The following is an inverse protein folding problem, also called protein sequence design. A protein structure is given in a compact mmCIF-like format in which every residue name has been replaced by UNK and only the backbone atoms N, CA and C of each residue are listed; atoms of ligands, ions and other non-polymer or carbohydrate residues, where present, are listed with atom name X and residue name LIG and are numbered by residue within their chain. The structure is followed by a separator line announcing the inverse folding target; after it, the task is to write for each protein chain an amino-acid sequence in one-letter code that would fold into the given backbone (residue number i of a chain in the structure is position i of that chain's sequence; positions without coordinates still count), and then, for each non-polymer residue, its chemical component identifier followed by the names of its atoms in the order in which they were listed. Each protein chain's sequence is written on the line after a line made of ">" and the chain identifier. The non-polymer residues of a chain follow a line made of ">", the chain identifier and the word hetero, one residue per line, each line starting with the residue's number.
data_IF_390003210162
#
_entry.id   IF_390003210162
#
_cell.length_a   1.000
_cell.length_b   1.000
_cell.length_c   1.000
_cell.angle_alpha   90.00
_cell.angle_beta   90.00
_cell.angle_gamma   90.00
#
_symmetry.space_group_name_H-M   'P 1'
#
loop_
_entity.id
_entity.type
_entity.pdbx_description
1 polymer ?
#
# COMPACT_ATOMS: atom_id res chain seq x y z
N UNK A 1 -8.29 -11.74 -1.63
CA UNK A 1 -6.74 -11.72 -2.33
C UNK A 1 -5.52 -11.71 -1.56
N UNK A 2 -4.47 -12.64 -0.95
CA UNK A 2 -3.35 -12.22 -0.22
C UNK A 2 -2.68 -10.78 -0.43
N UNK A 3 -2.92 -10.10 0.47
CA UNK A 3 -2.08 -8.47 0.16
C UNK A 3 -0.24 -8.75 -0.39
N UNK A 4 0.32 -9.78 0.04
CA UNK A 4 1.60 -10.24 -0.33
C UNK A 4 1.72 -10.10 -1.57
N UNK A 5 0.82 -11.37 -2.53
CA UNK A 5 0.73 -11.14 -4.25
C UNK A 5 0.24 -9.78 -4.66
N UNK A 6 -0.63 -9.02 -4.21
CA UNK A 6 -1.10 -8.02 -4.63
C UNK A 6 0.16 -6.76 -4.89
N UNK A 7 1.12 -6.61 -4.03
CA UNK A 7 2.12 -6.17 -3.93
C UNK A 7 3.66 -6.51 -4.26
N UNK A 8 3.10 -7.89 -4.91
CA UNK A 8 4.28 -8.78 -5.82
C UNK A 8 3.77 -8.39 -7.14
N UNK A 9 2.27 -8.10 -7.44
CA UNK A 9 1.62 -8.15 -9.03
C UNK A 9 2.14 -6.74 -9.36
N UNK A 10 2.19 -5.58 -8.41
CA UNK A 10 2.94 -4.63 -8.37
C UNK A 10 4.03 -4.39 -9.03
N UNK A 11 5.01 -4.66 -7.86
CA UNK A 11 6.34 -4.68 -8.14
C UNK A 11 6.61 -5.43 -9.58
N UNK A 12 5.88 -6.04 -10.09
CA UNK A 12 6.34 -7.04 -11.63
C UNK A 12 5.40 -6.16 -12.41
N UNK A 13 4.81 -5.12 -12.38
CA UNK A 13 3.93 -4.51 -13.37
C UNK A 13 2.87 -4.75 -13.66
N UNK A 14 2.41 -5.90 -13.22
CA UNK A 14 1.15 -6.49 -13.34
C UNK A 14 -0.37 -5.92 -13.49
N UNK A 15 -0.28 -4.44 -12.55
CA UNK A 15 -1.25 -3.96 -12.29
C UNK A 15 -0.56 -2.86 -11.70
N UNK A 16 -1.36 -1.51 -12.00
CA UNK A 16 -0.90 -0.30 -11.44
C UNK A 16 -1.24 0.06 -9.60
N UNK A 17 -0.81 1.46 -9.18
CA UNK A 17 -1.24 1.25 -7.70
C UNK A 17 -2.60 1.55 -7.76
N UNK A 18 -3.33 1.97 -8.42
CA UNK A 18 -4.71 2.47 -8.24
C UNK A 18 -5.54 0.56 -7.86
N UNK A 19 -5.01 -0.08 -9.01
CA UNK A 19 -6.08 -1.14 -8.71
C UNK A 19 -5.26 -1.60 -7.48
N UNK A 20 -3.93 -1.98 -7.10
CA UNK A 20 -3.67 -2.16 -5.98
C UNK A 20 -4.42 -1.72 -4.67
N UNK A 21 -4.71 -0.29 -4.98
CA UNK A 21 -5.52 0.43 -3.69
C UNK A 21 -7.10 -0.35 -3.55
N UNK A 22 -7.50 -0.63 -5.05
CA UNK A 22 -8.74 -0.74 -5.04
C UNK A 22 -9.13 -2.61 -4.59
N UNK A 23 -8.11 -3.21 -4.79
CA UNK A 23 -7.52 -4.73 -3.99
C UNK A 23 -8.14 -4.80 -2.87
N UNK A 24 -6.93 -3.89 -2.24
CA UNK A 24 -6.05 -3.85 -1.30
C UNK A 24 -7.81 -3.10 -0.13
N UNK A 25 -8.22 -2.35 -0.62
CA UNK A 25 -9.12 -1.63 -0.22
C UNK A 25 -8.29 -0.32 0.94
N UNK A 26 -7.19 -0.08 0.24
CA UNK A 26 -6.43 1.18 1.53
C UNK A 26 -6.03 2.16 0.01
N UNK A 27 -5.98 3.45 0.71
CA UNK A 27 -5.53 4.42 0.16
C UNK A 27 -3.88 4.18 -0.88
N UNK A 28 -4.33 4.78 -2.25
CA UNK A 28 -2.63 4.87 -2.91
C UNK A 28 -1.30 5.47 -2.02
N UNK A 29 -1.75 6.09 -1.52
CA UNK A 29 -0.27 6.23 -0.73
C UNK A 29 -0.20 5.17 0.57
N UNK A 30 -0.96 4.78 1.08
CA UNK A 30 -0.35 3.81 2.15
C UNK A 30 0.08 2.30 1.15
N UNK A 31 0.09 2.33 -0.08
CA UNK A 31 0.58 1.31 -1.01
C UNK A 31 2.21 1.57 -0.92
N UNK A 32 2.61 3.18 -1.03
CA UNK A 32 4.04 3.42 -1.45
C UNK A 32 4.21 2.70 -0.24
N UNK A 33 4.22 3.06 1.13
CA UNK A 33 4.59 2.24 2.40
C UNK A 33 4.97 1.19 2.41
N UNK A 34 4.33 0.11 1.50
CA UNK A 34 4.04 -1.31 1.67
C UNK A 34 4.90 -2.09 0.45
N UNK A 35 5.72 -0.94 -0.59
CA UNK A 35 6.14 -0.87 -1.29
C UNK A 35 7.57 -0.72 -1.66
N UNK A 36 7.66 0.38 -0.82
CA UNK A 36 9.46 0.63 -0.01
C UNK A 36 10.21 0.00 0.67
N UNK A 37 9.44 -0.64 1.45
CA UNK A 37 9.97 -1.72 2.55
C UNK A 37 10.67 -2.94 1.65
N UNK A 38 11.82 -2.85 1.51
CA UNK A 38 11.80 -4.45 0.82
C UNK A 38 12.34 -5.88 1.91
N UNK A 39 12.20 -5.57 3.28
CA UNK A 39 11.87 -6.48 4.66
C UNK A 39 11.66 -5.89 5.53
N UNK A 40 10.55 -6.42 6.19
CA UNK A 40 10.12 -5.86 7.46
C UNK A 40 8.78 -5.85 7.31
N UNK A 41 7.94 -7.18 8.44
CA UNK A 41 7.36 -7.45 9.41
C UNK A 41 5.96 -6.02 9.12
N UNK A 42 4.65 -6.73 8.72
CA UNK A 42 3.62 -6.04 8.91
C UNK A 42 3.12 -5.76 10.49
N UNK A 43 4.06 -4.73 10.50
CA UNK A 43 3.64 -3.86 11.89
C UNK A 43 3.16 -2.50 11.32
N UNK A 44 1.92 -2.10 10.61
CA UNK A 44 1.13 -0.82 10.06
C UNK A 44 1.70 0.20 11.46
N UNK A 45 2.48 0.88 11.25
CA UNK A 45 2.48 2.17 12.01
C UNK A 45 1.19 3.30 11.50
N UNK A 46 0.50 3.88 12.33
CA UNK A 46 -0.88 4.68 11.86
C UNK A 46 0.12 5.89 11.30
N UNK A 47 0.10 6.07 9.79
CA UNK A 47 -0.03 7.62 9.21
C UNK A 47 -0.92 8.58 9.25
N UNK A 48 -0.89 8.85 10.38
CA UNK A 48 -1.27 10.19 10.29
C UNK A 48 -1.16 11.15 9.35
N UNK A 49 -2.18 11.07 8.89
CA UNK A 49 -2.70 12.50 8.03
C UNK A 49 -3.21 13.53 8.54
N UNK A 50 -2.85 14.45 9.59
CA UNK A 50 -2.77 15.35 9.88
C UNK A 50 -4.24 16.44 9.23
N UNK A 51 -5.09 16.05 10.13
CA UNK A 51 -6.29 16.73 9.89
C UNK A 51 -5.99 18.49 9.87
N UNK A 52 -6.02 18.97 8.53
CA UNK A 52 -5.92 20.46 8.13
C UNK A 52 -7.39 20.81 9.08
N UNK A 53 -6.96 21.85 9.77
CA UNK A 53 -8.13 22.20 10.58
C UNK A 53 -8.39 23.87 9.86
N UNK A 54 -9.36 23.63 9.27
CA UNK A 54 -10.17 25.00 8.86
C UNK A 54 -11.35 25.40 9.36
#
# INVERSE_FOLDING_TARGET
>A
MDKRKVIMAYRKGFITMQECAQILGIDSMQILGFVDAPDQTVHAEPYIKQSIHV
#
